data_IF_270682814790
#
_entry.id   IF_270682814790
#
_cell.length_a   1.000
_cell.length_b   1.000
_cell.length_c   1.000
_cell.angle_alpha   90.00
_cell.angle_beta   90.00
_cell.angle_gamma   90.00
#
_symmetry.space_group_name_H-M   'P 1'
#
loop_
_entity.id
_entity.type
_entity.pdbx_description
1 polymer ?
#
# COMPACT_ATOMS: atom_id res chain seq x y z
N UNK A 1 13.12 21.37 5.23
CA UNK A 1 13.62 19.98 4.97
C UNK A 1 12.57 19.29 4.77
N UNK A 2 12.82 18.03 4.01
CA UNK A 2 11.64 16.88 3.75
C UNK A 2 12.50 16.07 4.89
N UNK A 3 11.37 15.22 5.14
CA UNK A 3 11.17 14.30 6.57
C UNK A 3 10.18 12.84 5.77
N UNK A 4 10.34 12.00 6.65
CA UNK A 4 9.93 10.19 6.04
C UNK A 4 8.64 11.18 7.15
N UNK A 5 7.92 11.63 7.34
CA UNK A 5 6.80 11.62 8.30
C UNK A 5 5.66 12.29 6.93
N UNK A 6 4.54 11.47 6.79
CA UNK A 6 3.75 11.23 5.83
C UNK A 6 2.46 11.90 6.80
N UNK A 7 1.66 12.95 5.73
CA UNK A 7 1.07 13.56 6.30
C UNK A 7 -0.25 13.78 5.79
N UNK A 8 -1.64 13.52 5.80
CA UNK A 8 -2.36 13.38 4.97
C UNK A 8 -3.51 14.99 5.25
N UNK A 9 -3.62 15.68 3.98
CA UNK A 9 -4.91 16.22 3.73
C UNK A 9 -5.81 16.16 3.24
N UNK A 10 -6.68 17.27 3.51
CA UNK A 10 -8.36 17.46 2.82
C UNK A 10 -8.11 18.60 1.40
N UNK A 11 -9.01 17.95 0.43
CA UNK A 11 -8.29 19.01 -0.82
C UNK A 11 -8.45 20.66 -0.71
N UNK A 12 -9.48 20.82 0.64
CA UNK A 12 -9.57 22.57 0.66
C UNK A 12 -8.04 23.07 1.18
N UNK A 13 -7.65 22.16 2.34
CA UNK A 13 -6.80 22.65 2.96
C UNK A 13 -5.49 22.52 1.74
N UNK A 14 -5.17 21.29 1.04
CA UNK A 14 -4.24 21.49 0.30
C UNK A 14 -4.12 22.47 -0.50
N UNK A 15 -5.21 23.11 -1.25
CA UNK A 15 -5.48 23.85 -2.48
C UNK A 15 -4.28 25.31 -1.55
N UNK A 16 -4.49 25.50 -0.81
CA UNK A 16 -3.80 26.50 0.37
C UNK A 16 -2.02 25.99 0.42
N UNK A 17 -1.76 25.13 0.20
CA UNK A 17 0.03 24.89 0.42
C UNK A 17 0.67 25.01 -0.66
N UNK A 18 1.81 25.64 -0.54
CA UNK A 18 2.81 25.11 -1.87
C UNK A 18 3.13 23.47 -1.86
N UNK A 19 2.95 23.09 -2.78
CA UNK A 19 3.31 21.11 -2.63
C UNK A 19 4.44 21.21 -3.84
N UNK A 20 5.71 20.72 -3.64
CA UNK A 20 6.63 20.61 -4.47
C UNK A 20 6.48 19.00 -5.41
N UNK A 21 6.87 18.77 -6.30
CA UNK A 21 7.02 17.78 -7.21
C UNK A 21 8.43 16.45 -6.42
N UNK A 22 7.22 15.18 -6.06
CA UNK A 22 8.18 14.19 -6.18
C UNK A 22 9.49 13.93 -6.56
N UNK A 23 9.97 14.20 -7.52
CA UNK A 23 11.00 14.47 -8.44
C UNK A 23 11.99 15.53 -8.16
N UNK A 24 11.72 16.35 -7.87
CA UNK A 24 12.46 17.40 -7.10
C UNK A 24 13.88 17.01 -6.35
N UNK A 25 15.36 17.75 -7.01
CA UNK A 25 16.36 17.14 -6.15
C UNK A 25 16.43 17.62 -4.86
N UNK A 26 16.82 16.46 -3.80
CA UNK A 26 17.46 16.89 -2.55
C UNK A 26 18.79 16.48 -2.17
N UNK A 27 19.05 16.96 -1.29
CA UNK A 27 20.14 16.36 -0.87
C UNK A 27 20.25 15.10 0.23
N UNK A 28 21.66 15.29 1.15
CA UNK A 28 21.64 14.26 2.41
C UNK A 28 20.84 14.09 3.43
N UNK A 29 20.77 15.70 3.45
CA UNK A 29 20.21 16.33 4.43
C UNK A 29 19.05 16.83 4.49
N UNK A 30 17.95 15.97 3.46
CA UNK A 30 16.50 16.23 2.91
C UNK A 30 16.50 18.25 2.27
N UNK A 31 17.65 18.69 2.42
CA UNK A 31 17.20 20.10 1.29
C UNK A 31 16.72 20.04 -0.03
N UNK A 32 16.42 21.27 -0.49
CA UNK A 32 16.02 21.04 -2.10
C UNK A 32 17.37 21.71 -2.11
N UNK A 33 17.97 21.01 -3.31
CA UNK A 33 19.37 21.68 -4.10
C UNK A 33 18.75 22.84 -5.11
N UNK A 34 17.90 22.78 -5.42
CA UNK A 34 16.85 23.86 -6.25
C UNK A 34 16.61 24.96 -5.26
N UNK A 35 17.23 26.43 -5.59
CA UNK A 35 16.73 27.44 -5.20
C UNK A 35 15.51 28.22 -5.09
N UNK A 36 14.57 27.81 -6.57
CA UNK A 36 13.33 27.97 -7.41
C UNK A 36 12.77 26.80 -7.62
N UNK A 37 11.61 26.00 -7.26
CA UNK A 37 10.77 25.00 -7.45
C UNK A 37 9.53 25.00 -7.77
N UNK A 38 9.37 24.42 -8.81
CA UNK A 38 7.79 24.52 -9.38
C UNK A 38 7.19 23.62 -8.49
N UNK A 39 5.88 24.30 -7.76
CA UNK A 39 5.41 23.82 -6.75
C UNK A 39 3.99 24.32 -7.13
N UNK A 40 2.92 22.96 -6.90
CA UNK A 40 1.32 22.88 -7.55
C UNK A 40 1.13 23.70 -6.08
N UNK A 41 -0.03 24.99 -6.84
CA UNK A 41 -0.98 25.83 -5.70
C UNK A 41 -2.34 25.40 -5.98
N UNK A 42 -3.34 24.75 -5.33
CA UNK A 42 -4.14 24.89 -5.73
C UNK A 42 -4.24 24.33 -7.18
N UNK A 43 -4.85 24.84 -8.31
CA UNK A 43 -5.08 24.16 -9.90
C UNK A 43 -4.11 25.08 -10.87
N UNK A 44 -2.99 25.32 -10.10
CA UNK A 44 -1.74 25.87 -10.95
C UNK A 44 -0.39 25.43 -10.33
N UNK A 45 0.47 25.41 -11.13
CA UNK A 45 1.89 25.37 -11.09
C UNK A 45 2.55 26.91 -10.67
N UNK A 46 3.01 27.17 -9.74
CA UNK A 46 3.64 28.23 -9.28
C UNK A 46 5.39 28.22 -9.18
N UNK A 47 6.04 28.81 -9.84
CA UNK A 47 7.66 28.64 -9.42
C UNK A 47 7.67 29.68 -8.00
N UNK A 48 8.25 29.18 -6.73
CA UNK A 48 8.51 29.45 -5.69
C UNK A 48 9.94 29.15 -5.32
N UNK A 49 10.39 30.35 -4.21
CA UNK A 49 11.58 29.60 -3.31
C UNK A 49 11.41 28.54 -2.60
N UNK A 50 12.66 28.38 -2.41
CA UNK A 50 12.45 26.66 -1.53
C UNK A 50 12.28 26.99 -0.01
N UNK A 51 12.01 27.89 -0.25
CA UNK A 51 12.04 28.51 1.80
C UNK A 51 10.33 28.72 1.90
N UNK A 52 9.37 28.68 0.85
CA UNK A 52 7.94 28.76 0.58
C UNK A 52 7.43 27.45 0.39
N UNK A 53 8.10 26.15 0.11
CA UNK A 53 7.40 25.25 -0.05
C UNK A 53 7.12 24.47 1.61
N UNK A 54 5.92 24.31 1.84
CA UNK A 54 5.59 23.66 2.80
C UNK A 54 5.67 22.31 2.71
N UNK A 55 5.09 21.40 1.50
CA UNK A 55 4.84 20.19 1.74
C UNK A 55 5.65 19.40 0.23
N UNK A 56 5.88 18.19 -0.05
CA UNK A 56 6.34 17.48 -0.88
C UNK A 56 5.86 16.10 -1.05
N UNK A 57 5.08 15.75 -2.50
CA UNK A 57 4.64 15.30 -2.53
C UNK A 57 5.41 13.76 -2.38
N UNK A 58 4.45 12.42 -2.12
CA UNK A 58 5.27 11.16 -1.56
C UNK A 58 6.08 10.18 -3.05
N UNK A 59 5.20 10.57 -3.76
CA UNK A 59 5.40 10.08 -4.96
C UNK A 59 4.97 10.03 -6.46
N UNK A 60 5.43 10.34 -7.44
CA UNK A 60 4.74 10.20 -8.74
C UNK A 60 3.88 9.43 -9.11
N UNK A 61 4.18 8.44 -8.33
CA UNK A 61 2.90 6.85 -8.45
C UNK A 61 1.99 7.99 -8.55
N UNK A 62 1.65 8.72 -7.31
CA UNK A 62 -0.29 9.25 -7.27
C UNK A 62 -1.36 8.97 -8.10
N UNK A 63 -0.16 9.52 -9.37
CA UNK A 63 -1.20 9.58 -10.38
C UNK A 63 -2.22 9.07 -10.89
N UNK A 64 -1.74 7.41 -10.68
CA UNK A 64 -2.20 6.10 -11.20
C UNK A 64 -3.04 5.50 -9.48
N UNK A 65 -4.11 4.75 -9.89
CA UNK A 65 -4.54 3.69 -8.99
C UNK A 65 -3.95 2.91 -8.79
N UNK A 66 -4.04 2.13 -7.86
CA UNK A 66 -3.55 0.99 -6.80
C UNK A 66 -3.63 -0.41 -8.31
N UNK A 67 -5.06 -0.60 -8.38
CA UNK A 67 -5.34 -1.17 -9.74
C UNK A 67 -4.43 -1.26 -10.48
N UNK A 68 -4.77 -0.05 -11.60
CA UNK A 68 -3.51 0.65 -12.64
C UNK A 68 -1.79 0.50 -12.73
N UNK A 69 -1.43 0.33 -11.08
CA UNK A 69 -0.12 0.02 -11.02
C UNK A 69 0.52 -1.51 -10.58
N UNK A 70 -0.84 -2.28 -10.66
CA UNK A 70 -0.85 -3.52 -11.15
C UNK A 70 -0.75 -4.65 -12.40
N UNK A 71 -0.86 -3.07 -13.73
CA UNK A 71 -1.00 -3.68 -14.64
C UNK A 71 1.07 -3.45 -15.47
N UNK A 72 0.85 -4.53 -15.68
CA UNK A 72 3.06 -4.65 -16.20
C UNK A 72 2.93 -3.67 -17.29
N UNK A 73 4.12 -2.72 -17.29
CA UNK A 73 4.19 -1.83 -18.84
C UNK A 73 3.49 -0.77 -19.41
N UNK A 74 2.15 -0.77 -17.95
CA UNK A 74 1.25 0.22 -18.44
C UNK A 74 1.68 1.89 -18.69
N UNK A 75 3.45 2.08 -18.74
CA UNK A 75 3.46 3.31 -19.15
C UNK A 75 3.67 3.84 -20.81
N UNK A 76 3.58 2.22 -21.45
CA UNK A 76 3.61 2.25 -22.49
C UNK A 76 2.74 1.71 -23.75
N UNK A 77 1.49 1.69 -22.33
CA UNK A 77 0.25 1.20 -22.77
C UNK A 77 -0.71 2.59 -23.25
N UNK A 78 -1.94 1.98 -24.02
CA UNK A 78 -2.77 3.28 -24.33
C UNK A 78 -4.01 3.69 -23.09
N UNK A 79 -4.28 4.67 -22.67
CA UNK A 79 -5.28 5.66 -21.49
C UNK A 79 -6.56 4.37 -21.34
N UNK A 80 -7.23 4.47 -22.38
CA UNK A 80 -8.15 3.70 -22.80
C UNK A 80 -8.06 1.92 -22.27
N UNK A 81 -6.96 1.36 -22.83
CA UNK A 81 -6.88 0.13 -22.93
C UNK A 81 -6.28 -0.52 -21.11
N UNK A 82 -5.53 0.68 -20.46
CA UNK A 82 -5.09 0.77 -19.08
C UNK A 82 -6.10 0.41 -18.64
N UNK A 83 -6.94 1.73 -18.77
CA UNK A 83 -8.84 1.71 -18.36
C UNK A 83 -9.43 0.52 -18.15
N UNK A 84 -9.65 -0.41 -19.38
CA UNK A 84 -10.22 -1.26 -19.57
C UNK A 84 -9.42 -2.63 -18.62
N UNK A 85 -8.35 -2.76 -18.23
CA UNK A 85 -7.61 -3.88 -17.67
C UNK A 85 -7.83 -3.83 -16.66
N UNK A 86 -7.69 -2.32 -16.11
CA UNK A 86 -8.06 -2.24 -14.60
C UNK A 86 -9.37 -2.57 -14.18
N UNK A 87 -10.17 -2.05 -14.98
CA UNK A 87 -11.53 -3.01 -15.26
C UNK A 87 -11.89 -4.32 -14.91
N UNK A 88 -10.99 -4.85 -15.86
CA UNK A 88 -10.95 -6.24 -15.83
C UNK A 88 -10.03 -7.02 -14.79
N UNK A 89 -9.42 -5.80 -13.72
CA UNK A 89 -9.00 -7.02 -12.79
C UNK A 89 -10.03 -7.44 -11.74
N UNK A 90 -10.72 -6.31 -11.78
CA UNK A 90 -11.55 -6.41 -10.33
C UNK A 90 -12.87 -7.26 -10.59
N UNK A 91 -13.18 -8.12 -12.04
CA UNK A 91 -13.47 -9.13 -12.35
C UNK A 91 -12.84 -10.10 -12.09
N UNK A 92 -12.10 -10.58 -11.49
CA UNK A 92 -11.49 -11.52 -11.34
C UNK A 92 -11.68 -12.69 -10.43
N UNK A 93 -11.49 -14.10 -11.36
CA UNK A 93 -11.61 -15.19 -10.81
C UNK A 93 -10.62 -16.11 -9.73
N UNK A 94 -10.84 -15.74 -8.28
CA UNK A 94 -9.64 -16.69 -7.69
C UNK A 94 -9.67 -18.19 -8.63
N UNK A 95 -8.21 -18.75 -8.95
CA UNK A 95 -8.17 -19.84 -9.02
C UNK A 95 -7.72 -21.21 -8.41
N UNK A 96 -7.84 -21.90 -8.54
CA UNK A 96 -7.58 -23.08 -7.71
C UNK A 96 -6.34 -23.50 -6.91
N UNK A 97 -5.75 -22.84 -7.69
CA UNK A 97 -4.13 -23.34 -7.47
C UNK A 97 -3.48 -21.44 -7.70
N UNK A 98 -3.46 -20.65 -7.00
CA UNK A 98 -2.69 -19.71 -7.32
C UNK A 98 -1.15 -19.28 -7.70
N UNK A 99 -0.66 -19.09 -8.22
CA UNK A 99 0.71 -18.65 -8.89
C UNK A 99 0.92 -17.29 -8.89
N UNK A 100 2.67 -17.38 -8.45
CA UNK A 100 3.09 -16.17 -8.88
C UNK A 100 3.02 -15.30 -10.46
N UNK A 101 3.24 -14.25 -10.84
CA UNK A 101 3.02 -13.93 -12.12
C UNK A 101 4.38 -13.95 -12.09
N UNK A 102 4.48 -14.29 -13.62
CA UNK A 102 5.85 -13.98 -14.08
C UNK A 102 6.41 -12.89 -14.55
N UNK A 103 5.41 -12.32 -14.49
CA UNK A 103 5.81 -10.29 -14.79
C UNK A 103 5.30 -9.79 -13.69
N UNK A 104 5.69 -9.30 -13.27
CA UNK A 104 5.23 -8.16 -11.98
C UNK A 104 5.46 -7.19 -11.73
N UNK A 105 5.00 -5.91 -11.41
CA UNK A 105 5.42 -4.36 -10.94
C UNK A 105 5.85 -4.51 -10.02
N UNK A 106 5.65 -5.13 -9.06
CA UNK A 106 6.49 -5.08 -7.76
C UNK A 106 5.31 -4.55 -6.52
N UNK A 107 4.23 -4.24 -6.87
CA UNK A 107 3.03 -3.69 -6.07
C UNK A 107 2.16 -4.88 -5.69
N UNK A 108 1.96 -5.94 -6.05
CA UNK A 108 1.45 -6.90 -5.76
C UNK A 108 1.80 -7.22 -4.45
N UNK A 109 2.85 -7.34 -3.30
CA UNK A 109 2.83 -7.82 -2.32
C UNK A 109 2.58 -6.68 -1.27
N UNK A 110 2.70 -5.48 -1.58
CA UNK A 110 2.04 -3.76 -1.37
C UNK A 110 0.69 -4.11 -0.79
N UNK A 111 -0.13 -4.35 -2.35
CA UNK A 111 -1.43 -4.12 -2.51
C UNK A 111 -2.37 -4.90 -1.60
N UNK A 112 -1.56 -6.58 -1.67
CA UNK A 112 -1.83 -7.60 -0.72
C UNK A 112 -2.20 -7.54 0.84
N UNK A 113 -0.80 -7.03 1.35
CA UNK A 113 -0.17 -6.54 2.11
C UNK A 113 -1.77 -5.68 3.00
N UNK A 114 -2.01 -4.29 2.52
CA UNK A 114 -2.38 -2.87 2.72
C UNK A 114 -4.02 -3.45 2.54
N UNK A 115 -4.56 -4.19 1.59
CA UNK A 115 -5.61 -4.15 1.09
C UNK A 115 -6.72 -4.82 2.61
N UNK A 116 -6.19 -5.00 3.57
CA UNK A 116 -7.29 -5.80 4.87
C UNK A 116 -7.62 -7.41 4.50
N UNK A 117 -7.37 -7.85 3.38
CA UNK A 117 -7.46 -9.40 3.25
C UNK A 117 -6.62 -10.10 4.30
N UNK A 118 -5.64 -9.84 4.37
CA UNK A 118 -4.57 -10.60 4.67
C UNK A 118 -4.26 -10.28 6.21
N UNK A 119 -4.14 -10.88 7.07
CA UNK A 119 -3.90 -10.73 8.75
C UNK A 119 -2.26 -10.11 8.98
N UNK A 120 -2.15 -9.63 9.75
CA UNK A 120 -0.76 -9.46 9.79
C UNK A 120 -0.93 -9.29 11.54
N UNK A 121 0.90 -10.02 11.89
CA UNK A 121 0.74 -9.53 13.20
C UNK A 121 0.95 -8.43 13.57
N UNK A 122 -0.16 -7.95 14.82
CA UNK A 122 0.01 -6.67 15.73
C UNK A 122 1.12 -6.58 16.45
N UNK A 123 1.93 -7.93 16.78
CA UNK A 123 3.03 -7.32 17.92
C UNK A 123 3.95 -8.22 17.63
N UNK A 124 5.43 -8.29 17.88
CA UNK A 124 6.03 -9.67 18.22
C UNK A 124 5.52 -10.76 19.05
N UNK A 125 5.89 -11.94 18.84
CA UNK A 125 5.22 -13.06 19.58
C UNK A 125 5.45 -14.35 19.05
N UNK A 126 5.25 -15.43 20.03
CA UNK A 126 4.86 -17.03 19.49
C UNK A 126 3.64 -16.81 19.06
N UNK A 127 3.35 -17.69 18.23
CA UNK A 127 2.55 -18.47 17.76
C UNK A 127 1.84 -19.57 18.95
N UNK A 128 0.96 -19.45 19.64
CA UNK A 128 0.38 -20.56 20.41
C UNK A 128 -0.47 -21.51 20.16
N UNK A 129 -1.32 -21.29 19.08
CA UNK A 129 -2.34 -21.87 18.69
C UNK A 129 -2.61 -21.61 17.28
N UNK A 130 -3.09 -22.66 16.43
CA UNK A 130 -2.75 -22.56 15.16
C UNK A 130 -4.50 -22.89 14.82
N UNK A 131 -5.11 -23.03 14.06
CA UNK A 131 -6.84 -23.87 13.58
C UNK A 131 -6.90 -22.81 12.14
N UNK A 132 -8.19 -23.70 11.64
CA UNK A 132 -9.33 -23.37 10.48
C UNK A 132 -9.66 -22.01 10.65
N UNK A 133 -9.55 -21.56 11.77
CA UNK A 133 -10.42 -20.35 12.13
C UNK A 133 -9.99 -19.58 12.94
N UNK A 134 -8.62 -19.72 13.84
CA UNK A 134 -8.26 -19.22 14.90
C UNK A 134 -6.72 -19.67 14.66
N UNK A 135 -5.68 -18.17 14.82
CA UNK A 135 -4.70 -17.90 15.17
C UNK A 135 -4.32 -16.99 16.35
N UNK A 136 -3.71 -17.88 17.43
CA UNK A 136 -3.08 -16.87 18.77
C UNK A 136 -1.65 -16.96 18.55
N UNK A 137 -1.48 -15.74 18.65
CA UNK A 137 -0.25 -14.96 19.07
C UNK A 137 0.14 -14.63 20.85
N UNK A 138 0.86 -15.28 21.33
CA UNK A 138 1.12 -14.99 22.52
C UNK A 138 2.97 -14.21 22.56
N UNK A 139 2.56 -13.04 22.94
CA UNK A 139 3.42 -12.07 22.78
C UNK A 139 4.18 -11.94 24.07
N UNK A 140 5.70 -11.07 24.03
CA UNK A 140 6.30 -11.46 24.92
C UNK A 140 6.13 -10.84 26.18
N UNK A 141 5.10 -9.69 26.52
CA UNK A 141 4.18 -9.64 27.20
C UNK A 141 3.24 -10.33 28.42
N UNK A 142 2.93 -11.38 27.88
CA UNK A 142 2.22 -12.16 28.16
C UNK A 142 0.72 -12.25 28.08
N UNK A 143 0.55 -11.40 27.14
CA UNK A 143 -0.49 -11.01 26.06
C UNK A 143 -1.00 -12.19 25.27
N UNK A 144 -2.12 -12.47 24.66
CA UNK A 144 -2.79 -13.04 23.76
C UNK A 144 -3.42 -12.38 22.74
N UNK A 145 -2.74 -11.99 21.31
CA UNK A 145 -4.06 -11.61 20.30
C UNK A 145 -4.04 -12.80 19.46
N UNK A 146 -5.73 -12.57 19.78
CA UNK A 146 -6.28 -13.38 18.72
C UNK A 146 -6.90 -12.87 17.41
N UNK A 147 -6.86 -13.48 16.41
CA UNK A 147 -7.11 -13.83 14.93
C UNK A 147 -8.09 -13.87 14.50
N UNK A 148 -9.40 -14.06 14.45
CA UNK A 148 -10.51 -15.11 13.89
C UNK A 148 -10.81 -14.56 11.82
N UNK A 149 -10.02 -15.96 11.45
CA UNK A 149 -10.41 -16.02 9.99
C UNK A 149 -11.21 -16.26 9.75
N UNK A 150 -11.80 -15.34 7.89
CA UNK A 150 -13.07 -15.65 7.70
C UNK A 150 -13.03 -16.20 7.15
N UNK A 151 -13.72 -17.80 6.67
CA UNK A 151 -14.19 -18.70 6.57
C UNK A 151 -15.34 -18.95 5.34
N UNK A 152 -14.97 -19.14 3.80
CA UNK A 152 -16.29 -18.89 2.92
C UNK A 152 -17.33 -18.20 2.91
N UNK A 153 -16.76 -17.35 3.01
CA UNK A 153 -17.79 -16.04 2.92
C UNK A 153 -17.97 -15.72 1.76
N UNK A 154 -18.96 -14.82 1.29
CA UNK A 154 -19.24 -14.15 -0.23
C UNK A 154 -18.64 -13.03 0.08
N UNK A 155 -17.84 -12.89 -0.80
CA UNK A 155 -17.64 -11.33 -1.15
C UNK A 155 -18.20 -10.70 -2.60
N UNK A 156 -17.85 -10.02 -2.95
CA UNK A 156 -18.51 -9.00 -4.53
C UNK A 156 -18.09 -10.13 -5.34
N UNK A 157 -19.14 -9.71 -6.28
CA UNK A 157 -19.43 -10.86 -7.68
C UNK A 157 -19.44 -12.41 -7.42
N UNK A 158 -19.84 -12.64 -6.17
CA UNK A 158 -20.13 -14.10 -5.58
C UNK A 158 -18.85 -14.76 -5.19
N UNK A 159 -17.76 -13.90 -5.15
CA UNK A 159 -16.25 -14.95 -5.34
C UNK A 159 -16.05 -15.53 -3.84
N UNK A 160 -15.99 -16.54 -3.43
CA UNK A 160 -15.55 -17.20 -2.34
C UNK A 160 -14.22 -16.60 -1.23
N UNK A 161 -14.85 -15.83 -0.66
CA UNK A 161 -13.46 -15.35 0.34
C UNK A 161 -13.31 -16.59 1.72
N UNK A 162 -11.75 -17.27 1.85
CA UNK A 162 -11.60 -17.40 2.64
C UNK A 162 -10.35 -17.93 2.95
N UNK A 163 -9.91 -17.35 4.22
CA UNK A 163 -8.49 -17.31 4.64
C UNK A 163 -7.70 -18.75 5.21
N UNK A 164 -6.61 -18.66 5.18
CA UNK A 164 -5.81 -20.11 5.11
C UNK A 164 -4.84 -19.17 6.41
N UNK A 165 -4.61 -20.31 7.29
CA UNK A 165 -3.32 -19.39 8.67
C UNK A 165 -1.71 -19.71 7.21
N UNK A 166 -0.71 -18.93 7.14
CA UNK A 166 0.64 -19.50 6.68
C UNK A 166 1.45 -19.98 7.84
N UNK A 167 1.38 -19.82 8.88
CA UNK A 167 2.17 -19.94 10.11
C UNK A 167 1.82 -21.17 10.48
N UNK A 168 2.85 -21.67 11.33
CA UNK A 168 2.49 -22.78 12.38
C UNK A 168 2.68 -22.79 13.55
N UNK A 169 2.34 -23.25 14.38
CA UNK A 169 2.22 -23.80 15.92
C UNK A 169 4.01 -23.41 16.37
N UNK A 170 4.29 -22.94 17.36
CA UNK A 170 5.66 -22.38 17.79
C UNK A 170 6.72 -21.68 17.25
N UNK A 171 6.18 -21.57 15.84
CA UNK A 171 6.87 -20.24 14.98
C UNK A 171 7.02 -18.96 15.87
N UNK A 172 8.07 -18.34 15.41
CA UNK A 172 7.87 -16.28 15.93
C UNK A 172 7.86 -15.64 14.95
N UNK A 173 6.70 -14.76 15.37
CA UNK A 173 6.48 -13.73 14.21
C UNK A 173 6.82 -12.63 14.91
N UNK A 174 7.59 -11.49 13.60
CA UNK A 174 7.40 -10.07 13.95
C UNK A 174 6.10 -9.15 13.85
N UNK A 175 6.26 -8.21 14.10
CA UNK A 175 5.41 -7.11 13.70
C UNK A 175 4.93 -7.02 12.51
N UNK A 176 4.06 -6.96 11.74
CA UNK A 176 3.55 -6.46 10.15
C UNK A 176 3.82 -7.99 9.58
N UNK A 177 4.52 -8.72 10.24
CA UNK A 177 4.29 -10.56 9.21
C UNK A 177 3.49 -11.12 8.94
N UNK A 178 3.08 -11.52 8.05
CA UNK A 178 1.87 -12.25 7.05
C UNK A 178 1.42 -13.13 8.01
N UNK A 179 0.59 -13.27 8.72
CA UNK A 179 -0.31 -14.50 8.93
C UNK A 179 -1.42 -15.30 8.19
N UNK A 180 -2.01 -15.30 7.67
CA UNK A 180 -3.18 -15.60 6.88
C UNK A 180 -2.37 -15.52 5.27
#
# INVERSE_FOLDING_TARGET
VVTDKIVYKMADVENECYIAQAIEPLDEEGHFLNKHIICRHGATNVDVPASKVDYMDVSPKQLISVATSLIPFVNGDEANRALMGANMQRQAVPVIRPEAPVVGTGMEGVAARDSGCVFLAKRAGKVSYVSADEIRVLTENGDEDISSLTKFAKANDDVCFNQRPCVVKGEQVREGDVLT
#
